data_IF_732359536008
#
_entry.id   IF_732359536008
#
_cell.length_a   1.000
_cell.length_b   1.000
_cell.length_c   1.000
_cell.angle_alpha   90.00
_cell.angle_beta   90.00
_cell.angle_gamma   90.00
#
_symmetry.space_group_name_H-M   'P 1'
#
loop_
_entity.id
_entity.type
_entity.pdbx_description
1 polymer ?
#
# COMPACT_ATOMS: atom_id res chain seq x y z
N UNK A 1 2.39 -12.92 -11.66
CA UNK A 1 2.45 -13.90 -10.06
C UNK A 1 3.29 -14.54 -9.65
N UNK A 2 3.64 -15.61 -10.51
CA UNK A 2 4.85 -16.13 -10.13
C UNK A 2 6.06 -15.81 -9.32
N UNK A 3 6.52 -15.13 -9.90
CA UNK A 3 7.92 -14.34 -9.53
C UNK A 3 7.89 -13.78 -8.65
N UNK A 4 6.70 -12.77 -8.24
CA UNK A 4 6.69 -12.07 -7.05
C UNK A 4 6.59 -13.47 -5.38
N UNK A 5 5.39 -14.44 -5.64
CA UNK A 5 5.69 -15.30 -4.88
C UNK A 5 7.04 -16.33 -4.86
N UNK A 6 8.10 -16.04 -5.93
CA UNK A 6 9.01 -16.85 -5.42
C UNK A 6 9.93 -15.75 -4.51
N UNK A 7 9.95 -14.13 -4.86
CA UNK A 7 10.70 -13.21 -4.03
C UNK A 7 10.14 -13.41 -2.80
N UNK A 8 9.03 -13.10 -2.40
CA UNK A 8 8.18 -13.43 -0.82
C UNK A 8 8.59 -14.69 -0.08
N UNK A 9 9.07 -16.10 -0.70
CA UNK A 9 9.23 -17.18 -0.29
C UNK A 9 10.34 -17.00 0.35
N UNK A 10 11.65 -16.50 -0.70
CA UNK A 10 12.95 -16.30 -0.14
C UNK A 10 13.25 -15.72 0.91
N UNK A 11 12.61 -14.52 1.05
CA UNK A 11 12.25 -13.72 1.81
C UNK A 11 12.39 -14.20 3.51
N UNK A 12 11.26 -15.08 3.50
CA UNK A 12 10.66 -15.81 4.48
C UNK A 12 11.79 -17.33 4.64
N UNK A 13 12.38 -17.45 3.56
CA UNK A 13 13.65 -18.68 3.93
C UNK A 13 14.82 -17.75 4.33
N UNK A 14 15.00 -16.86 4.27
CA UNK A 14 15.85 -15.29 4.88
C UNK A 14 15.23 -15.17 6.48
N UNK A 15 14.75 -15.92 6.90
CA UNK A 15 14.22 -15.72 8.27
C UNK A 15 12.94 -14.26 8.46
N UNK A 16 12.44 -13.39 7.60
CA UNK A 16 11.54 -12.40 7.80
C UNK A 16 10.79 -13.06 8.43
N UNK A 17 9.85 -12.27 9.35
CA UNK A 17 8.55 -11.99 9.70
C UNK A 17 7.78 -11.27 9.16
N UNK A 18 7.87 -10.29 8.47
CA UNK A 18 7.62 -9.52 7.95
C UNK A 18 7.34 -9.41 6.58
N UNK A 19 6.63 -9.73 6.06
CA UNK A 19 6.80 -9.19 3.88
C UNK A 19 5.89 -7.98 3.67
N UNK A 20 6.56 -7.31 2.95
CA UNK A 20 5.98 -5.89 2.10
C UNK A 20 5.05 -6.74 1.11
N UNK A 21 3.72 -5.79 0.95
CA UNK A 21 2.93 -6.44 -0.56
C UNK A 21 3.83 -5.72 -1.36
N UNK A 22 3.85 -6.25 -2.74
CA UNK A 22 4.17 -5.68 -3.83
C UNK A 22 3.31 -4.09 -4.52
N UNK A 23 3.18 -3.93 -3.74
CA UNK A 23 2.22 -2.20 -3.81
C UNK A 23 2.13 -0.85 -3.72
N UNK A 24 3.94 -0.86 -3.92
CA UNK A 24 4.49 0.83 -3.72
C UNK A 24 3.86 1.79 -4.52
N UNK A 25 3.40 1.37 -5.75
CA UNK A 25 2.92 2.55 -6.82
C UNK A 25 1.35 2.24 -6.90
N UNK A 26 0.63 1.42 -6.52
CA UNK A 26 -0.80 1.19 -6.24
C UNK A 26 -1.49 2.23 -5.72
N UNK A 27 -1.71 3.02 -6.36
CA UNK A 27 -2.48 4.18 -5.84
C UNK A 27 -2.96 4.67 -7.45
N UNK A 28 -4.38 5.08 -7.48
CA UNK A 28 -4.95 5.40 -8.43
C UNK A 28 -4.05 6.34 -9.34
N UNK A 29 -3.72 7.82 -8.75
CA UNK A 29 -2.46 8.63 -8.50
C UNK A 29 -1.26 8.12 -9.24
N UNK A 30 -0.10 7.06 -8.92
CA UNK A 30 0.70 6.53 -9.21
C UNK A 30 0.77 5.47 -10.44
N UNK A 31 -0.57 4.97 -10.63
CA UNK A 31 -0.92 4.22 -11.63
C UNK A 31 -1.75 5.53 -12.83
N UNK A 32 -1.83 5.99 -13.06
CA UNK A 32 -1.82 7.54 -13.83
C UNK A 32 -0.86 7.62 -14.70
N UNK A 33 0.41 7.11 -14.61
CA UNK A 33 1.56 7.38 -15.33
C UNK A 33 1.69 6.61 -16.32
N UNK A 34 1.10 4.90 -16.07
CA UNK A 34 0.87 3.77 -17.27
C UNK A 34 -0.61 4.09 -17.62
N UNK A 35 -1.72 4.79 -17.19
CA UNK A 35 -3.12 4.28 -17.84
C UNK A 35 -3.72 3.52 -17.28
N UNK A 36 -3.70 2.97 -15.94
CA UNK A 36 -4.15 1.83 -15.31
C UNK A 36 -4.56 1.96 -14.05
N UNK A 37 -5.22 3.45 -13.51
CA UNK A 37 -5.82 3.73 -12.28
C UNK A 37 -7.02 2.64 -12.16
N UNK A 38 -7.30 2.27 -13.23
CA UNK A 38 -8.59 1.49 -12.97
C UNK A 38 -8.37 -0.22 -12.29
N UNK A 39 -7.09 -0.09 -12.29
CA UNK A 39 -6.74 -1.39 -11.79
C UNK A 39 -5.79 -1.40 -10.61
N UNK A 40 -5.62 -0.46 -9.72
CA UNK A 40 -4.80 0.28 -8.83
C UNK A 40 -5.88 -0.83 -7.68
N UNK A 41 -6.96 -0.71 -7.31
CA UNK A 41 -7.76 -1.82 -5.99
C UNK A 41 -7.26 -3.16 -6.28
N UNK A 42 -7.42 -3.74 -8.10
CA UNK A 42 -7.35 -5.15 -8.35
C UNK A 42 -5.94 -5.77 -7.78
N UNK A 43 -4.59 -4.81 -8.06
CA UNK A 43 -3.47 -4.83 -8.13
C UNK A 43 -3.07 -5.24 -6.61
N UNK A 44 -4.03 -4.11 -5.62
CA UNK A 44 -3.64 -4.26 -4.26
C UNK A 44 -4.02 -5.27 -3.61
N UNK A 45 -5.69 -5.87 -4.06
CA UNK A 45 -5.88 -6.76 -3.51
C UNK A 45 -5.48 -8.47 -3.72
N UNK A 46 -4.50 -8.53 -5.33
CA UNK A 46 -3.97 -9.40 -5.70
C UNK A 46 -2.61 -9.82 -5.24
N UNK A 47 -2.14 -8.92 -4.62
CA UNK A 47 -0.83 -8.38 -4.18
C UNK A 47 -1.15 -9.24 -2.56
N UNK A 48 -2.04 -8.57 -1.98
CA UNK A 48 -2.01 -8.73 -0.51
C UNK A 48 -2.72 -10.21 -0.01
N UNK A 49 -3.40 -10.53 -1.09
CA UNK A 49 -4.05 -11.94 -1.32
C UNK A 49 -2.71 -13.17 -1.27
N UNK A 50 -1.54 -12.80 -2.60
CA UNK A 50 -0.91 -13.37 -2.66
C UNK A 50 0.37 -13.56 -1.69
N UNK A 51 0.65 -12.36 -0.69
CA UNK A 51 1.78 -12.56 0.11
C UNK A 51 0.90 -13.44 1.43
N UNK A 52 -0.99 -12.82 1.78
CA UNK A 52 -1.28 -13.73 2.77
C UNK A 52 -0.91 -15.38 2.63
N UNK A 53 -1.11 -15.81 1.52
CA UNK A 53 -1.13 -16.89 1.09
C UNK A 53 0.60 -17.59 0.80
N UNK A 54 1.66 -16.98 0.76
CA UNK A 54 3.31 -17.04 1.46
C UNK A 54 3.07 -16.98 2.44
N UNK A 55 2.46 -16.09 3.28
CA UNK A 55 2.64 -15.49 5.25
C UNK A 55 1.88 -17.26 5.66
N UNK A 56 0.93 -17.97 5.06
CA UNK A 56 0.35 -18.78 5.62
C UNK A 56 0.73 -20.08 5.85
N UNK A 57 1.50 -20.30 4.64
CA UNK A 57 2.19 -21.55 4.27
C UNK A 57 3.32 -21.55 4.62
N UNK A 58 4.02 -20.54 4.98
CA UNK A 58 5.41 -20.76 5.93
C UNK A 58 5.05 -20.96 7.67
N UNK A 59 3.78 -20.13 8.06
CA UNK A 59 3.46 -20.56 9.82
C UNK A 59 2.96 -21.76 9.73
N UNK A 60 2.57 -22.17 8.60
CA UNK A 60 2.11 -23.49 9.01
C UNK A 60 3.03 -24.70 9.07
N UNK A 61 4.79 -24.23 8.39
CA UNK A 61 5.48 -24.94 8.54
C UNK A 61 6.07 -24.77 9.67
N UNK A 62 6.31 -23.41 10.67
CA UNK A 62 6.59 -23.21 12.07
C UNK A 62 5.88 -22.51 12.63
N UNK A 63 4.38 -23.33 13.29
CA UNK A 63 3.92 -22.09 13.89
C UNK A 63 3.69 -21.57 14.80
N UNK A 64 5.18 -21.76 15.83
CA UNK A 64 5.89 -21.19 16.84
C UNK A 64 6.42 -19.40 16.35
N UNK A 65 6.35 -19.57 14.93
CA UNK A 65 6.78 -17.93 14.40
C UNK A 65 5.73 -17.69 13.17
N UNK A 66 4.25 -17.09 13.90
CA UNK A 66 3.97 -16.51 12.72
C UNK A 66 4.41 -15.64 11.86
N UNK A 67 3.93 -15.72 10.44
CA UNK A 67 4.33 -14.39 9.75
C UNK A 67 3.07 -13.46 8.84
N UNK A 68 3.65 -12.12 8.97
CA UNK A 68 2.88 -11.11 8.64
C UNK A 68 2.72 -10.50 7.64
N UNK A 69 1.91 -9.71 6.72
CA UNK A 69 2.04 -9.35 5.53
C UNK A 69 1.78 -8.02 6.56
N UNK A 70 2.23 -6.95 5.46
CA UNK A 70 2.53 -5.66 5.33
C UNK A 70 1.69 -5.09 3.91
N UNK A 71 0.64 -4.87 4.45
CA UNK A 71 0.09 -3.75 3.39
C UNK A 71 0.76 -2.57 2.42
N UNK A 72 0.83 -2.25 1.78
CA UNK A 72 2.10 -1.15 1.52
C UNK A 72 1.63 0.09 0.86
N UNK A 73 1.59 1.10 1.50
CA UNK A 73 1.51 2.36 0.93
C UNK A 73 2.79 3.34 0.61
N UNK A 74 3.01 3.39 -1.10
CA UNK A 74 3.97 4.41 -0.95
C UNK A 74 3.25 6.21 -1.20
N UNK A 75 4.51 6.52 -1.63
CA UNK A 75 4.17 8.31 -1.12
C UNK A 75 3.30 8.66 -2.85
N UNK A 76 3.10 8.11 -3.59
CA UNK A 76 2.81 8.69 -4.67
C UNK A 76 4.34 9.23 -5.41
N UNK A 77 4.08 9.66 -6.85
CA UNK A 77 4.15 10.86 -7.41
C UNK A 77 3.91 12.34 -8.09
N UNK A 78 3.05 12.59 -6.88
CA UNK A 78 2.54 13.88 -6.87
C UNK A 78 2.64 14.07 -5.38
N UNK A 79 2.96 15.44 -5.39
CA UNK A 79 3.53 16.25 -3.51
C UNK A 79 2.43 17.26 -3.34
N UNK A 80 1.75 17.29 -2.30
CA UNK A 80 0.67 17.93 -1.49
C UNK A 80 1.43 18.96 -0.88
N UNK A 81 2.77 19.30 0.01
CA UNK A 81 3.59 20.11 0.51
C UNK A 81 4.31 21.19 -0.52
N UNK A 82 4.64 20.82 -1.75
CA UNK A 82 6.05 21.10 -2.52
C UNK A 82 4.74 21.86 -4.10
N UNK A 83 5.85 22.65 -4.45
CA UNK A 83 5.14 23.58 -5.57
C UNK A 83 5.35 22.46 -7.09
N UNK A 84 5.32 21.92 -8.37
CA UNK A 84 5.93 21.43 -9.42
C UNK A 84 6.33 22.54 -9.90
N UNK A 85 5.47 23.74 -10.08
CA UNK A 85 5.96 25.10 -10.87
C UNK A 85 7.00 25.51 -10.00
N UNK A 86 8.28 25.98 -10.37
CA UNK A 86 9.17 27.42 -10.01
C UNK A 86 9.02 28.64 -9.53
N UNK A 87 7.98 28.70 -10.70
CA UNK A 87 7.28 30.24 -10.89
C UNK A 87 6.37 30.34 -10.40
N UNK A 88 5.32 29.21 -9.82
CA UNK A 88 3.93 29.51 -8.99
C UNK A 88 4.40 28.64 -7.17
N UNK A 89 4.95 29.43 -6.27
CA UNK A 89 5.01 28.50 -5.17
C UNK A 89 3.72 28.16 -4.44
N UNK A 90 2.28 28.80 -5.09
CA UNK A 90 1.20 28.20 -4.33
C UNK A 90 0.23 27.21 -5.21
N UNK A 91 0.99 26.50 -6.86
CA UNK A 91 0.52 26.22 -7.25
C UNK A 91 0.68 24.57 -6.82
N UNK A 92 -0.84 23.93 -6.65
CA UNK A 92 -0.48 22.37 -6.49
C UNK A 92 -1.30 21.68 -7.47
N UNK A 93 -0.75 20.17 -7.75
CA UNK A 93 -1.17 19.55 -9.16
C UNK A 93 -1.66 18.27 -8.68
N UNK A 94 -2.22 18.47 -6.93
CA UNK A 94 -3.07 17.27 -6.33
C UNK A 94 -3.67 18.32 -5.07
N UNK A 95 -4.95 17.53 -4.85
CA UNK A 95 -5.61 18.12 -3.43
C UNK A 95 -5.41 17.15 -2.16
N UNK A 96 -5.38 17.25 -1.06
CA UNK A 96 -5.21 16.34 0.58
C UNK A 96 -6.19 15.32 0.26
N UNK A 97 -7.45 16.28 -0.25
CA UNK A 97 -8.86 14.90 -0.57
C UNK A 97 -8.90 13.72 -1.61
N UNK A 98 -7.81 14.08 -2.54
CA UNK A 98 -7.65 13.28 -3.65
C UNK A 98 -6.51 12.10 -3.41
N UNK A 99 -5.74 12.50 -2.63
CA UNK A 99 -4.96 11.39 -1.93
C UNK A 99 -5.32 10.48 -0.90
N UNK A 100 -6.05 10.94 -0.06
CA UNK A 100 -7.04 10.60 0.62
C UNK A 100 -7.96 9.84 0.11
N UNK A 101 -8.99 10.00 -0.84
CA UNK A 101 -9.75 9.16 -1.37
C UNK A 101 -8.79 7.83 -2.40
N UNK A 102 -7.72 8.46 -2.81
CA UNK A 102 -6.64 7.35 -3.32
C UNK A 102 -5.98 6.34 -2.55
N UNK A 103 -5.75 6.90 -1.21
CA UNK A 103 -5.54 5.83 -0.27
C UNK A 103 -6.28 5.31 0.47
N UNK A 104 -7.88 5.71 0.53
CA UNK A 104 -8.90 4.51 0.92
C UNK A 104 -8.95 3.35 0.17
N UNK A 105 -8.97 3.55 -1.20
CA UNK A 105 -9.24 2.52 -2.45
C UNK A 105 -8.72 1.28 -1.91
N UNK A 106 -7.14 1.64 -1.59
CA UNK A 106 -5.71 0.98 -1.46
C UNK A 106 -5.79 0.37 -0.52
N UNK A 107 -6.20 0.84 1.15
CA UNK A 107 -6.28 0.53 2.08
C UNK A 107 -7.46 -0.81 1.81
N UNK A 108 -8.37 -0.40 1.62
CA UNK A 108 -9.40 -1.16 1.37
C UNK A 108 -9.26 -2.50 0.83
N UNK A 109 -8.52 -2.22 -0.64
CA UNK A 109 -8.10 -3.56 -1.06
C UNK A 109 -7.17 -4.24 -0.63
N UNK A 110 -6.56 -4.00 -0.33
CA UNK A 110 -5.42 -4.18 1.12
C UNK A 110 -5.91 -5.20 2.14
N UNK A 111 -6.50 -4.45 2.86
CA UNK A 111 -7.36 -5.10 4.31
C UNK A 111 -8.24 -6.38 3.39
N UNK A 112 -9.04 -6.44 2.05
CA UNK A 112 -9.89 -7.36 2.18
C UNK A 112 -8.93 -8.27 1.27
N UNK A 113 -7.61 -8.02 1.19
CA UNK A 113 -6.33 -9.24 0.29
C UNK A 113 -6.21 -10.04 1.29
N UNK A 114 -6.19 -9.48 2.70
CA UNK A 114 -5.64 -10.07 3.52
C UNK A 114 -4.53 -9.56 4.20
N UNK A 115 -3.96 -8.17 4.19
CA UNK A 115 -2.63 -7.72 4.92
C UNK A 115 -3.36 -7.54 6.58
N UNK A 116 -2.21 -7.58 7.38
CA UNK A 116 -2.20 -8.08 8.72
C UNK A 116 -2.41 -6.50 9.32
N UNK A 117 -1.32 -5.67 8.76
CA UNK A 117 -1.13 -3.71 9.16
C UNK A 117 -0.71 -3.19 7.42
N UNK A 118 -0.96 -1.78 8.09
CA UNK A 118 -0.73 -1.21 6.71
C UNK A 118 0.34 -0.34 7.23
N UNK A 119 1.61 -0.38 6.13
CA UNK A 119 2.92 0.50 6.00
C UNK A 119 2.51 1.86 5.40
N UNK A 120 3.14 2.72 5.90
CA UNK A 120 2.63 3.87 5.02
C UNK A 120 4.42 4.12 5.05
N UNK A 121 5.07 4.16 3.87
CA UNK A 121 6.77 3.79 3.55
C UNK A 121 7.15 5.18 2.88
N UNK A 122 8.34 5.11 2.47
CA UNK A 122 9.34 6.36 1.77
C UNK A 122 8.44 7.65 2.06
N UNK A 123 8.30 8.38 3.06
CA UNK A 123 7.36 10.02 3.41
C UNK A 123 8.37 10.38 2.99
N UNK A 124 8.34 11.00 1.83
CA UNK A 124 8.97 12.32 1.09
C UNK A 124 7.97 13.64 1.40
N UNK A 125 7.24 13.57 1.28
CA UNK A 125 5.90 14.83 1.88
C UNK A 125 5.11 14.07 3.22
N UNK A 126 5.33 15.07 4.17
CA UNK A 126 4.43 15.02 4.96
C UNK A 126 3.15 14.97 5.07
N UNK A 127 2.54 15.89 3.71
CA UNK A 127 0.65 16.03 4.22
C UNK A 127 0.07 14.74 3.18
N UNK A 128 1.18 13.99 2.24
CA UNK A 128 1.21 13.16 1.65
C UNK A 128 0.44 11.87 2.86
N UNK A 129 1.56 12.15 3.84
CA UNK A 129 1.48 11.14 4.64
C UNK A 129 0.43 11.37 5.64
N UNK A 130 0.32 12.52 5.75
CA UNK A 130 -1.04 12.65 7.14
C UNK A 130 -2.27 12.67 6.02
N UNK A 131 -2.39 13.20 4.71
CA UNK A 131 -3.44 12.25 3.97
C UNK A 131 -3.83 10.62 4.16
N UNK A 132 -2.66 9.82 3.64
CA UNK A 132 -2.46 8.59 4.28
C UNK A 132 -2.86 8.12 5.36
N UNK A 133 -2.52 8.38 6.84
CA UNK A 133 -3.03 8.27 7.70
C UNK A 133 -4.25 8.58 8.22
N UNK A 134 -5.29 9.61 7.35
CA UNK A 134 -6.66 10.25 7.52
C UNK A 134 -7.24 8.91 6.73
N UNK A 135 -7.00 8.66 5.27
CA UNK A 135 -7.67 7.52 4.79
C UNK A 135 -7.80 5.62 5.31
N UNK A 136 -6.26 5.67 6.18
CA UNK A 136 -5.84 4.48 6.94
C UNK A 136 -7.45 4.20 7.77
N UNK A 137 -7.28 5.81 8.67
CA UNK A 137 -8.51 5.51 9.75
C UNK A 137 -9.37 5.49 9.33
N UNK A 138 -10.03 6.53 8.11
CA UNK A 138 -11.29 6.30 8.21
C UNK A 138 -11.67 4.74 6.96
N UNK A 139 -10.96 4.61 6.21
CA UNK A 139 -11.54 3.01 6.14
C UNK A 139 -11.22 1.70 6.89
N UNK A 140 -10.67 1.94 8.09
CA UNK A 140 -10.69 0.96 9.25
C UNK A 140 -12.01 1.14 9.95
N UNK A 141 -12.29 2.43 9.76
CA UNK A 141 -14.04 2.74 10.85
C UNK A 141 -14.78 2.09 9.55
N UNK A 142 -14.93 2.69 8.33
CA UNK A 142 -15.41 1.91 7.34
C UNK A 142 -15.82 0.30 7.04
N UNK A 143 -14.87 -0.48 7.36
CA UNK A 143 -14.78 -2.14 7.37
C UNK A 143 -14.84 -2.34 9.00
N UNK A 144 -15.24 -1.08 10.29
CA UNK A 144 -15.17 -2.12 11.39
C UNK A 144 -13.94 -3.00 11.97
N UNK A 145 -12.53 -2.45 11.06
CA UNK A 145 -11.50 -3.08 12.26
C UNK A 145 -10.69 -2.09 12.44
N UNK A 146 -10.02 -2.37 13.62
CA UNK A 146 -9.29 -1.75 14.60
C UNK A 146 -7.72 -2.02 15.40
#
# INVERSE_FOLDING_TARGET
PAGIAAKLNAYFEARADIIETNTFNSTTIAMADYRMESLSAEINYAAAKLARACADEWTARTPEKPRFVAGVLGPTNRTASISPDVNDPAFRNITFDQLVAAYRESTKALVEGGADLILIETVFDTLNATAAVCAVKEEFEALGVD
#
